data_IF_236208576536
#
_entry.id   IF_236208576536
#
_cell.length_a   1.000
_cell.length_b   1.000
_cell.length_c   1.000
_cell.angle_alpha   90.00
_cell.angle_beta   90.00
_cell.angle_gamma   90.00
#
_symmetry.space_group_name_H-M   'P 1'
#
loop_
_entity.id
_entity.type
_entity.pdbx_description
1 polymer ?
#
# COMPACT_ATOMS: atom_id res chain seq x y z
N UNK A 1 0.90 -13.55 9.41
CA UNK A 1 0.62 -14.56 8.24
C UNK A 1 0.70 -13.63 7.10
N UNK A 2 1.86 -14.17 6.04
CA UNK A 2 1.60 -13.86 5.07
C UNK A 2 1.06 -12.20 4.25
N UNK A 3 -0.30 -12.41 4.77
CA UNK A 3 -1.63 -11.43 4.19
C UNK A 3 -1.30 -9.97 5.43
N UNK A 4 -0.49 -10.39 6.80
CA UNK A 4 -0.81 -9.35 7.61
C UNK A 4 0.97 -8.54 8.03
N UNK A 5 1.96 -9.39 6.55
CA UNK A 5 3.01 -9.22 6.63
C UNK A 5 2.92 -7.79 4.81
N UNK A 6 1.84 -8.80 4.01
CA UNK A 6 2.08 -7.95 2.85
C UNK A 6 0.87 -6.44 3.05
N UNK A 7 -0.07 -6.71 4.17
CA UNK A 7 -0.38 -5.17 4.36
C UNK A 7 -0.03 -4.27 4.89
N UNK A 8 1.21 -4.40 5.90
CA UNK A 8 2.05 -3.57 6.67
C UNK A 8 3.05 -3.20 6.03
N UNK A 9 3.52 -3.47 4.76
CA UNK A 9 4.63 -3.46 3.71
C UNK A 9 4.00 -2.10 3.02
N UNK A 10 2.67 -2.45 2.81
CA UNK A 10 1.64 -1.29 1.98
C UNK A 10 1.59 -0.52 2.75
N UNK A 11 1.08 -0.53 3.97
CA UNK A 11 0.79 0.79 4.76
C UNK A 11 1.70 1.46 5.05
N UNK A 12 3.40 0.98 5.31
CA UNK A 12 4.35 1.90 5.73
C UNK A 12 5.04 2.25 4.18
N UNK A 13 4.66 1.70 3.04
CA UNK A 13 5.19 2.57 1.44
C UNK A 13 4.09 3.70 1.62
N UNK A 14 2.44 3.39 1.63
CA UNK A 14 1.51 4.56 1.74
C UNK A 14 2.47 5.89 2.63
N UNK A 15 2.54 5.64 3.78
CA UNK A 15 3.01 6.46 4.90
C UNK A 15 4.58 7.16 4.55
N UNK A 16 5.19 6.18 3.81
CA UNK A 16 6.75 7.10 3.64
C UNK A 16 6.36 7.89 2.47
N UNK A 17 5.28 7.69 1.57
CA UNK A 17 5.01 8.53 0.52
C UNK A 17 4.27 9.71 0.80
N UNK A 18 4.15 10.19 2.12
CA UNK A 18 2.94 10.72 2.09
C UNK A 18 1.51 10.29 1.23
N UNK A 19 0.77 8.79 1.26
CA UNK A 19 0.11 8.04 0.43
C UNK A 19 -0.31 8.39 -0.76
N UNK A 20 1.35 8.60 -1.48
CA UNK A 20 0.92 8.71 -3.01
C UNK A 20 0.83 7.22 -3.87
N UNK A 21 -0.09 6.57 -3.67
CA UNK A 21 -0.37 5.36 -4.30
C UNK A 21 0.60 5.13 -5.58
N UNK A 22 0.95 6.17 -6.25
CA UNK A 22 2.17 5.63 -7.79
C UNK A 22 3.58 5.58 -7.06
N UNK A 23 4.35 5.94 -5.88
CA UNK A 23 5.65 6.45 -5.17
C UNK A 23 5.06 5.48 -4.34
N UNK A 24 4.11 4.96 -3.75
CA UNK A 24 4.28 3.24 -3.18
C UNK A 24 4.65 2.73 -3.62
N UNK A 25 3.84 2.22 -4.91
CA UNK A 25 3.54 0.94 -6.20
C UNK A 25 5.02 1.30 -6.51
N UNK A 26 5.83 2.49 -6.75
CA UNK A 26 7.71 2.19 -7.36
C UNK A 26 8.42 1.62 -5.64
N UNK A 27 8.30 1.80 -5.13
CA UNK A 27 8.76 1.61 -3.74
C UNK A 27 8.62 0.24 -3.16
N UNK A 28 7.79 -0.41 -3.75
CA UNK A 28 7.11 -1.90 -3.46
C UNK A 28 7.83 -2.67 -4.86
N UNK A 29 8.07 -2.34 -5.76
CA UNK A 29 8.22 -2.95 -7.06
C UNK A 29 6.91 -3.33 -7.85
N UNK A 30 5.61 -2.83 -7.98
CA UNK A 30 4.67 -3.36 -7.89
C UNK A 30 3.65 -1.95 -8.78
N UNK A 31 2.77 -2.75 -9.60
CA UNK A 31 2.00 -1.41 -10.14
C UNK A 31 1.24 -0.93 -9.62
N UNK A 32 0.83 0.40 -9.67
CA UNK A 32 -0.03 1.18 -8.77
C UNK A 32 -1.82 0.41 -8.76
N UNK A 33 -1.93 -0.15 -9.95
CA UNK A 33 -3.55 -0.84 -9.63
C UNK A 33 -3.30 -2.00 -8.48
N UNK A 34 -2.10 -2.51 -8.52
CA UNK A 34 -1.65 -4.02 -7.57
C UNK A 34 -2.06 -2.84 -6.26
N UNK A 35 -1.24 -2.04 -5.76
CA UNK A 35 -1.56 -1.22 -4.97
C UNK A 35 -2.81 -0.86 -4.56
N UNK A 36 -3.65 -0.17 -5.41
CA UNK A 36 -5.23 0.19 -5.47
C UNK A 36 -6.29 -1.23 -4.99
N UNK A 37 -5.83 -2.80 -5.34
CA UNK A 37 -6.62 -3.37 -5.54
C UNK A 37 -6.26 -4.04 -3.74
N UNK A 38 -4.97 -4.02 -3.17
CA UNK A 38 -4.81 -4.49 -2.11
C UNK A 38 -5.00 -3.81 -0.99
N UNK A 39 -5.51 -1.75 -1.31
CA UNK A 39 -5.90 -0.84 -0.01
C UNK A 39 -7.19 -1.47 0.09
N UNK A 40 -7.95 -1.75 -1.11
CA UNK A 40 -8.91 -2.30 -1.37
C UNK A 40 -9.76 -3.75 -0.59
N UNK A 41 -8.55 -4.93 -0.99
CA UNK A 41 -8.88 -5.75 -0.36
C UNK A 41 -8.61 -5.69 1.52
N UNK A 42 -7.29 -5.21 1.97
CA UNK A 42 -7.18 -4.86 2.85
C UNK A 42 -7.81 -3.86 4.13
N UNK A 43 -8.62 -3.17 3.46
CA UNK A 43 -9.35 -1.99 4.02
C UNK A 43 -8.24 -0.75 4.58
N UNK A 44 -6.79 -0.72 3.42
CA UNK A 44 -6.00 0.51 3.87
C UNK A 44 -6.73 2.00 2.86
N UNK A 45 -6.99 2.74 4.22
CA UNK A 45 -7.14 4.00 3.44
C UNK A 45 -6.49 5.28 4.84
N UNK A 46 -6.57 6.26 4.19
CA UNK A 46 -5.58 7.35 4.95
C UNK A 46 -6.23 7.95 6.20
N UNK A 47 -6.20 7.88 7.03
CA UNK A 47 -7.05 8.31 8.31
C UNK A 47 -6.43 9.91 8.44
N UNK A 48 -7.47 10.69 7.83
CA UNK A 48 -7.56 12.27 7.83
C UNK A 48 -7.64 12.78 9.52
#
# INVERSE_FOLDING_TARGET
TLEEMERTMIQQALEQTGWNQTRAAHLLGISRDSIRYKMRKYGIEEKK
#
